data_IF_288907308386
#
_entry.id   IF_288907308386
#
_cell.length_a   1.000
_cell.length_b   1.000
_cell.length_c   1.000
_cell.angle_alpha   90.00
_cell.angle_beta   90.00
_cell.angle_gamma   90.00
#
_symmetry.space_group_name_H-M   'P 1'
#
loop_
_entity.id
_entity.type
_entity.pdbx_description
1 polymer ?
#
# COMPACT_ATOMS: atom_id res chain seq x y z
N UNK A 1 -18.09 26.69 -38.88
CA UNK A 1 -16.74 25.44 -38.61
C UNK A 1 -16.14 26.00 -37.21
N UNK A 2 -16.49 27.12 -36.34
CA UNK A 2 -16.12 27.09 -35.49
C UNK A 2 -16.16 25.87 -34.02
N UNK A 3 -17.79 25.12 -34.33
CA UNK A 3 -18.24 23.83 -33.87
C UNK A 3 -17.33 22.50 -33.93
N UNK A 4 -16.68 22.69 -34.74
CA UNK A 4 -15.97 21.07 -35.55
C UNK A 4 -14.02 21.38 -34.72
N UNK A 5 -13.59 22.72 -34.75
CA UNK A 5 -12.43 23.33 -34.04
C UNK A 5 -12.64 22.81 -32.44
N UNK A 6 -13.96 22.94 -31.88
CA UNK A 6 -13.85 22.71 -30.14
C UNK A 6 -13.62 21.51 -29.90
N UNK A 7 -14.83 20.70 -31.02
CA UNK A 7 -14.36 19.36 -30.80
C UNK A 7 -13.18 18.49 -30.65
N UNK A 8 -12.48 19.12 -31.77
CA UNK A 8 -10.79 18.23 -32.21
C UNK A 8 -10.15 18.81 -30.85
N UNK A 9 -10.05 19.91 -29.83
CA UNK A 9 -9.20 20.66 -28.94
C UNK A 9 -10.36 19.95 -27.97
N UNK A 10 -11.11 19.19 -27.84
CA UNK A 10 -11.43 18.28 -26.50
C UNK A 10 -10.72 17.06 -26.96
N UNK A 11 -10.68 16.52 -27.85
CA UNK A 11 -10.03 14.81 -28.12
C UNK A 11 -8.98 15.16 -28.08
N UNK A 12 -7.58 15.85 -28.03
CA UNK A 12 -6.37 16.24 -28.20
C UNK A 12 -6.35 16.53 -26.74
N UNK A 13 -6.65 17.39 -25.60
CA UNK A 13 -6.68 17.25 -24.41
C UNK A 13 -6.78 15.67 -23.26
N UNK A 14 -7.68 15.14 -23.87
CA UNK A 14 -7.63 13.56 -23.02
C UNK A 14 -6.37 12.56 -23.45
N UNK A 15 -5.67 13.06 -24.05
CA UNK A 15 -4.75 11.86 -23.94
C UNK A 15 -3.32 12.69 -23.06
N UNK A 16 -3.55 13.80 -22.84
CA UNK A 16 -2.24 13.86 -21.80
C UNK A 16 -2.61 13.30 -20.51
N UNK A 17 -3.52 12.81 -19.98
CA UNK A 17 -3.88 12.52 -19.00
C UNK A 17 -2.99 10.67 -18.36
N UNK A 18 -2.64 9.90 -19.34
CA UNK A 18 -1.81 8.63 -19.58
C UNK A 18 -0.98 8.46 -18.85
N UNK A 19 0.15 9.10 -18.99
CA UNK A 19 1.88 9.42 -19.25
C UNK A 19 2.49 9.32 -17.37
N UNK A 20 1.68 9.12 -16.45
CA UNK A 20 2.55 9.11 -15.01
C UNK A 20 2.71 7.79 -15.25
N UNK A 21 4.36 8.42 -14.89
CA UNK A 21 5.39 6.73 -14.56
C UNK A 21 4.59 6.22 -13.40
N UNK A 22 3.91 6.80 -12.01
CA UNK A 22 4.07 6.36 -10.79
C UNK A 22 1.91 7.31 -10.52
N UNK A 23 1.76 6.37 -9.72
CA UNK A 23 0.71 6.56 -9.08
C UNK A 23 1.06 6.70 -7.43
N UNK A 24 0.30 7.86 -6.72
CA UNK A 24 0.30 7.80 -5.46
C UNK A 24 -0.68 8.45 -4.93
N UNK A 25 -1.14 7.65 -3.65
CA UNK A 25 -2.02 7.48 -2.65
C UNK A 25 -2.15 8.09 -1.42
N UNK A 26 -2.10 9.42 -1.72
CA UNK A 26 -1.94 10.12 -0.02
C UNK A 26 -2.95 9.33 0.99
N UNK A 27 -2.35 9.34 1.83
CA UNK A 27 -3.48 9.18 3.14
C UNK A 27 -4.16 10.38 3.25
N UNK A 28 -5.40 10.20 3.52
CA UNK A 28 -6.30 11.09 3.58
C UNK A 28 -6.95 11.39 5.26
N UNK A 29 -6.52 10.41 5.87
CA UNK A 29 -7.26 10.40 7.42
C UNK A 29 -6.56 11.09 7.90
N UNK A 30 -7.88 11.96 8.93
CA UNK A 30 -7.59 12.76 10.19
C UNK A 30 -6.57 12.80 10.49
N UNK A 31 -5.66 11.68 11.14
CA UNK A 31 -4.56 11.32 11.84
C UNK A 31 -3.18 11.61 10.88
N UNK A 32 -3.34 11.67 9.66
CA UNK A 32 -2.24 11.95 8.50
C UNK A 32 -2.12 13.46 8.63
N UNK A 33 -2.91 14.43 8.90
CA UNK A 33 -3.66 15.72 8.35
C UNK A 33 -1.77 16.54 8.95
N UNK A 34 -0.97 15.94 9.56
CA UNK A 34 -0.09 16.56 10.26
C UNK A 34 1.21 16.35 9.32
N UNK A 35 0.82 15.49 8.28
CA UNK A 35 1.98 15.12 7.03
C UNK A 35 1.69 15.75 5.85
N UNK A 36 2.35 16.27 5.09
CA UNK A 36 1.93 17.07 3.71
C UNK A 36 2.59 15.73 2.76
N UNK A 37 1.97 15.95 1.74
CA UNK A 37 1.92 14.04 1.20
C UNK A 37 1.90 14.58 -0.07
N UNK A 38 3.47 14.83 -1.12
CA UNK A 38 3.23 15.61 -2.19
C UNK A 38 3.69 14.48 -3.70
N UNK A 39 3.05 13.73 -4.52
CA UNK A 39 3.81 13.51 -5.87
C UNK A 39 4.11 14.41 -6.35
N UNK A 40 5.17 14.73 -7.54
CA UNK A 40 5.58 15.60 -8.38
C UNK A 40 4.99 15.67 -9.43
N UNK A 41 5.05 16.32 -10.74
CA UNK A 41 4.52 16.41 -11.36
C UNK A 41 4.83 15.65 -12.44
N UNK A 42 6.25 15.12 -12.54
CA UNK A 42 6.77 13.91 -13.18
C UNK A 42 6.49 12.74 -12.84
N UNK A 43 6.21 12.42 -11.54
CA UNK A 43 5.83 11.43 -10.84
C UNK A 43 7.06 10.44 -10.39
N UNK A 44 8.52 11.30 -10.18
CA UNK A 44 9.66 10.20 -10.29
C UNK A 44 10.12 11.28 -8.56
N UNK A 45 9.17 12.04 -7.75
CA UNK A 45 9.31 12.22 -6.77
C UNK A 45 8.58 12.18 -5.63
N UNK A 46 8.43 12.29 -4.34
CA UNK A 46 7.34 12.29 -3.25
C UNK A 46 8.15 12.93 -2.28
N UNK A 47 7.71 14.36 -1.98
CA UNK A 47 7.89 15.23 -0.99
C UNK A 47 6.71 14.59 0.32
N UNK A 48 7.82 14.42 1.52
CA UNK A 48 7.29 14.27 2.33
C UNK A 48 7.33 15.90 3.61
N UNK A 49 6.84 16.67 3.88
CA UNK A 49 7.29 17.68 5.02
C UNK A 49 5.95 17.50 6.53
N UNK A 50 6.57 17.52 7.53
CA UNK A 50 5.78 17.95 8.08
C UNK A 50 6.55 19.07 9.62
N UNK A 51 5.13 19.50 10.66
CA UNK A 51 5.67 20.64 11.58
C UNK A 51 6.12 19.42 12.29
N UNK A 52 6.43 17.96 12.37
CA UNK A 52 6.93 17.61 13.64
C UNK A 52 7.77 16.82 12.90
N UNK A 53 9.16 16.48 13.36
CA UNK A 53 9.95 15.66 13.29
C UNK A 53 9.73 14.06 12.48
N UNK A 54 10.16 13.85 11.34
CA UNK A 54 10.14 12.96 10.67
C UNK A 54 11.18 12.24 10.65
N UNK A 55 11.26 10.65 11.53
CA UNK A 55 12.48 10.00 11.86
C UNK A 55 13.02 9.20 11.47
N UNK A 56 11.70 8.63 9.98
CA UNK A 56 12.07 7.68 9.21
C UNK A 56 11.01 7.67 8.04
N UNK A 57 11.04 7.03 6.76
CA UNK A 57 10.41 6.30 5.68
C UNK A 57 10.95 5.47 5.15
N UNK A 58 9.77 4.09 5.30
CA UNK A 58 10.31 3.17 5.01
C UNK A 58 9.35 2.54 3.37
N UNK A 59 9.91 2.19 2.18
CA UNK A 59 8.72 1.76 1.28
C UNK A 59 9.23 0.48 0.80
N UNK A 60 8.63 -0.35 0.72
CA UNK A 60 8.41 -1.52 0.75
C UNK A 60 7.12 -2.26 0.28
N UNK A 61 7.85 -3.97 -0.36
CA UNK A 61 6.71 -4.20 -0.64
C UNK A 61 7.28 -6.32 -0.56
N UNK A 62 6.49 -7.33 -0.89
CA UNK A 62 7.29 -8.48 -0.67
C UNK A 62 8.78 -8.87 -0.75
N UNK A 63 9.59 -7.80 -1.79
CA UNK A 63 10.59 -8.82 -2.53
C UNK A 63 11.57 -7.38 -2.63
N UNK A 64 10.94 -6.51 -1.92
CA UNK A 64 11.89 -4.78 -1.34
C UNK A 64 11.85 -4.48 -0.69
N UNK A 65 12.77 -3.82 0.05
CA UNK A 65 12.87 -2.86 1.13
C UNK A 65 13.74 -1.71 1.30
N UNK A 66 13.38 -0.37 1.36
CA UNK A 66 13.96 0.49 1.17
C UNK A 66 13.91 1.24 2.69
N UNK A 67 14.92 1.46 3.72
CA UNK A 67 14.73 2.90 4.23
C UNK A 67 15.39 3.72 4.50
N UNK A 68 14.92 4.97 4.76
CA UNK A 68 15.33 6.28 4.64
C UNK A 68 15.33 7.18 6.26
N UNK A 69 16.73 7.29 6.67
CA UNK A 69 16.39 8.35 7.73
C UNK A 69 16.55 9.11 7.57
N UNK A 70 15.58 9.97 8.14
CA UNK A 70 15.14 11.71 7.81
C UNK A 70 15.71 12.39 8.78
N UNK A 71 15.44 11.81 10.16
CA UNK A 71 15.30 13.13 11.67
C UNK A 71 15.51 14.43 10.85
N UNK A 72 13.86 14.82 10.86
CA UNK A 72 14.24 16.05 9.84
C UNK A 72 12.73 16.42 9.53
N UNK A 73 12.05 17.30 9.59
CA UNK A 73 10.74 17.85 9.02
C UNK A 73 10.35 17.64 7.48
N UNK A 74 11.10 17.76 6.39
CA UNK A 74 11.21 17.25 5.39
C UNK A 74 12.18 16.75 4.63
N UNK A 75 11.74 15.54 3.80
CA UNK A 75 12.51 14.60 2.49
C UNK A 75 11.94 14.57 1.66
N UNK A 76 12.91 14.43 0.52
CA UNK A 76 12.77 14.26 -1.21
C UNK A 76 13.07 13.07 -1.16
N UNK A 77 11.92 11.91 -1.52
CA UNK A 77 12.06 10.59 -2.07
C UNK A 77 12.83 10.35 -3.37
N UNK A 78 13.68 10.19 -4.03
CA UNK A 78 13.85 9.67 -5.73
C UNK A 78 12.70 8.08 -5.81
N UNK A 79 12.03 8.60 -6.43
CA UNK A 79 11.17 7.35 -7.36
C UNK A 79 11.56 6.55 -8.25
N UNK A 80 12.44 7.30 -9.30
CA UNK A 80 13.37 6.73 -10.45
C UNK A 80 14.04 5.17 -9.94
N UNK A 81 14.26 5.25 -8.74
CA UNK A 81 15.19 4.05 -8.44
C UNK A 81 14.15 2.69 -7.97
N UNK A 82 13.35 3.64 -7.74
CA UNK A 82 12.11 2.03 -7.45
C UNK A 82 12.11 1.22 -8.52
N UNK A 83 11.94 0.07 -8.18
CA UNK A 83 11.35 -1.07 -9.12
C UNK A 83 10.17 -0.36 -9.38
N UNK A 84 9.30 -1.39 -10.97
CA UNK A 84 8.07 -1.56 -10.85
C UNK A 84 7.32 -2.65 -10.07
N UNK A 85 5.47 -1.88 -9.65
CA UNK A 85 5.18 -2.38 -8.79
C UNK A 85 4.75 -1.75 -7.70
N UNK A 86 4.20 -1.80 -6.95
CA UNK A 86 2.83 -1.26 -6.12
C UNK A 86 3.82 -1.76 -4.74
N UNK A 87 3.74 -0.63 -3.72
CA UNK A 87 4.82 -0.20 -2.63
C UNK A 87 3.48 0.49 -1.69
N UNK A 88 4.35 0.28 -0.25
CA UNK A 88 3.94 0.96 0.78
C UNK A 88 4.83 1.66 0.79
N UNK A 89 4.20 2.77 1.53
CA UNK A 89 5.65 4.27 2.21
C UNK A 89 4.90 4.34 3.27
N UNK A 90 5.40 3.89 4.46
CA UNK A 90 5.09 4.57 5.48
C UNK A 90 6.38 5.69 6.69
N UNK A 91 5.76 6.90 7.37
CA UNK A 91 6.44 7.42 7.30
C UNK A 91 6.06 7.42 8.60
N UNK A 92 7.31 7.38 10.18
CA UNK A 92 7.41 7.15 11.10
C UNK A 92 7.73 8.54 11.93
N UNK A 93 6.38 9.76 12.49
CA UNK A 93 6.20 10.72 12.98
C UNK A 93 5.90 10.77 14.35
N UNK A 94 7.19 11.04 15.31
CA UNK A 94 6.55 10.61 16.74
C UNK A 94 6.46 8.94 16.64
N UNK A 95 5.28 9.26 17.74
CA UNK A 95 4.80 7.97 18.27
C UNK A 95 3.45 7.65 16.54
N UNK A 96 3.53 8.16 15.65
CA UNK A 96 2.76 7.90 14.52
C UNK A 96 3.07 7.21 13.43
N UNK A 97 2.50 6.88 12.93
CA UNK A 97 2.96 5.73 11.46
C UNK A 97 1.64 6.33 10.52
N UNK A 98 2.19 6.90 9.10
CA UNK A 98 1.44 7.23 8.35
C UNK A 98 1.70 6.43 6.96
N UNK A 99 0.56 5.88 6.71
CA UNK A 99 0.81 4.65 5.49
C UNK A 99 0.57 5.41 4.37
N UNK A 100 1.02 5.04 3.30
CA UNK A 100 0.84 5.75 2.14
C UNK A 100 0.64 4.42 0.94
N UNK A 101 0.36 4.75 0.06
CA UNK A 101 0.10 3.76 -0.87
C UNK A 101 0.89 4.36 -2.90
N UNK A 102 1.82 3.36 -3.15
CA UNK A 102 2.63 3.71 -4.60
C UNK A 102 2.32 2.58 -5.70
N UNK A 103 2.27 2.95 -6.85
CA UNK A 103 2.61 2.49 -7.84
C UNK A 103 3.25 3.02 -9.30
N UNK A 104 4.84 1.84 -8.99
CA UNK A 104 5.34 2.48 -10.53
C UNK A 104 4.77 1.13 -11.46
N UNK A 105 4.46 2.17 -12.77
CA UNK A 105 4.29 1.76 -14.13
C UNK A 105 5.36 1.29 -15.34
N UNK A 106 5.09 0.31 -15.74
CA UNK A 106 6.33 0.76 -16.85
C UNK A 106 5.42 1.50 -18.12
N UNK A 107 6.87 2.63 -18.08
CA UNK A 107 6.61 3.93 -19.42
C UNK A 107 6.57 3.57 -20.78
N UNK A 108 5.94 3.11 -21.38
CA UNK A 108 5.37 3.05 -22.83
C UNK A 108 6.31 4.56 -23.31
N UNK A 109 7.37 4.44 -23.47
CA UNK A 109 7.97 5.27 -24.46
C UNK A 109 7.58 4.75 -25.62
N UNK A 110 6.53 5.87 -26.30
CA UNK A 110 5.96 5.78 -27.38
C UNK A 110 7.35 6.25 -28.33
N UNK A 111 7.58 5.19 -29.65
CA UNK A 111 8.75 5.27 -30.16
C UNK A 111 8.38 6.41 -31.25
N UNK A 112 8.82 7.11 -30.94
CA UNK A 112 8.62 8.24 -32.06
C UNK A 112 10.31 8.08 -33.03
N UNK A 113 9.80 7.64 -33.88
CA UNK A 113 10.87 6.96 -34.89
C UNK A 113 10.10 7.79 -36.31
N UNK A 114 10.95 9.09 -36.63
CA UNK A 114 11.00 9.41 -37.40
C UNK A 114 11.52 8.83 -38.51
N UNK A 115 11.57 7.73 -39.13
CA UNK A 115 12.37 7.11 -40.30
C UNK A 115 11.30 6.99 -41.49
N UNK A 116 11.73 7.89 -42.18
CA UNK A 116 11.83 8.12 -43.72
C UNK A 116 12.17 6.78 -44.52
N UNK A 117 11.45 5.96 -45.36
CA UNK A 117 11.73 5.12 -46.34
C UNK A 117 11.66 3.32 -46.60
N UNK A 118 10.91 2.89 -47.19
CA UNK A 118 10.50 2.21 -48.02
C UNK A 118 10.46 0.33 -47.70
N UNK A 119 9.23 0.00 -47.68
CA UNK A 119 8.66 -1.64 -48.22
C UNK A 119 9.07 -2.59 -47.20
N UNK A 120 7.81 -3.74 -47.67
CA UNK A 120 7.61 -4.34 -46.55
C UNK A 120 8.19 -5.88 -46.83
N UNK A 121 8.19 -6.53 -46.11
CA UNK A 121 7.88 -8.27 -46.30
C UNK A 121 7.38 -8.57 -45.00
N UNK A 122 6.50 -9.51 -45.07
CA UNK A 122 5.57 -10.35 -44.50
C UNK A 122 5.97 -11.82 -43.86
N UNK A 123 5.73 -11.87 -42.58
CA UNK A 123 6.06 -13.30 -42.04
C UNK A 123 5.25 -13.38 -40.71
N UNK A 124 4.00 -13.47 -41.01
CA UNK A 124 3.14 -14.36 -39.62
C UNK A 124 3.90 -15.79 -39.07
N UNK A 125 4.10 -16.15 -37.68
CA UNK A 125 4.28 -17.10 -37.78
C UNK A 125 4.05 -17.24 -36.18
N UNK A 126 2.77 -17.35 -35.16
CA UNK A 126 2.25 -19.13 -34.79
C UNK A 126 3.05 -19.63 -34.42
N UNK A 127 2.77 -19.23 -32.52
CA UNK A 127 2.77 -20.16 -31.40
C UNK A 127 1.78 -20.06 -31.23
N UNK A 128 1.06 -21.22 -31.25
CA UNK A 128 -0.72 -21.54 -30.56
C UNK A 128 0.33 -22.87 -29.34
N UNK A 129 0.20 -22.72 -28.04
CA UNK A 129 -0.22 -24.54 -27.56
C UNK A 129 -1.29 -24.14 -26.40
N UNK A 130 -2.05 -25.10 -27.13
CA UNK A 130 -2.80 -25.32 -26.58
C UNK A 130 -3.05 -26.97 -25.71
N UNK A 131 -3.22 -26.93 -24.54
CA UNK A 131 -3.53 -28.04 -23.71
C UNK A 131 -3.76 -27.74 -22.10
N UNK A 132 -4.69 -28.48 -21.43
CA UNK A 132 -6.10 -29.18 -21.88
C UNK A 132 -6.67 -29.55 -20.15
N UNK A 133 -7.74 -28.63 -20.19
CA UNK A 133 -8.34 -29.03 -18.74
C UNK A 133 -9.39 -30.34 -19.10
N UNK A 134 -9.41 -31.29 -17.85
CA UNK A 134 -10.27 -31.95 -17.72
C UNK A 134 -10.36 -32.22 -16.29
N UNK A 135 -11.67 -32.54 -15.80
CA UNK A 135 -11.96 -32.31 -14.25
C UNK A 135 -12.22 -33.58 -13.50
N UNK A 136 -11.78 -33.50 -12.12
CA UNK A 136 -11.83 -34.40 -10.98
C UNK A 136 -12.07 -33.36 -9.91
N UNK A 137 -13.40 -33.60 -9.37
CA UNK A 137 -13.37 -33.24 -8.37
C UNK A 137 -13.28 -34.17 -6.64
N UNK A 138 -11.97 -33.67 -6.11
CA UNK A 138 -12.21 -34.13 -4.79
C UNK A 138 -11.94 -32.68 -3.21
N UNK A 139 -13.06 -33.30 -2.93
CA UNK A 139 -12.84 -32.60 -1.33
C UNK A 139 -12.11 -32.55 -0.93
N UNK A 140 -11.61 -31.24 -0.34
CA UNK A 140 -10.19 -30.63 -0.11
C UNK A 140 -10.49 -29.25 0.91
N UNK A 141 -10.09 -29.59 2.01
CA UNK A 141 -9.89 -28.16 2.86
C UNK A 141 -9.66 -26.65 2.85
N UNK A 142 -10.00 -25.47 3.20
CA UNK A 142 -10.20 -24.23 2.76
C UNK A 142 -8.94 -23.80 2.46
N UNK A 143 -8.41 -24.02 1.25
CA UNK A 143 -7.37 -23.47 0.35
C UNK A 143 -6.30 -22.43 1.71
N UNK A 144 -5.44 -22.59 2.26
CA UNK A 144 -5.23 -21.25 2.99
C UNK A 144 -4.08 -20.30 1.49
N UNK A 145 -4.81 -19.31 1.95
CA UNK A 145 -4.30 -18.32 0.34
C UNK A 145 -2.91 -17.53 1.38
N UNK A 146 -2.22 -17.49 0.50
CA UNK A 146 -0.78 -17.18 1.08
C UNK A 146 -0.72 -15.88 1.57
N UNK A 147 -0.62 -15.79 2.62
CA UNK A 147 -0.52 -15.03 3.69
C UNK A 147 1.11 -13.84 3.29
N UNK A 148 0.07 -12.62 2.78
CA UNK A 148 1.60 -11.93 2.29
C UNK A 148 2.04 -10.56 2.89
N UNK A 149 0.97 -10.11 4.08
CA UNK A 149 1.48 -9.32 5.14
C UNK A 149 0.33 -9.25 6.18
N UNK A 150 0.70 -8.35 7.08
CA UNK A 150 0.17 -8.40 8.01
C UNK A 150 -0.58 -6.72 8.63
N UNK A 151 -1.86 -6.82 8.43
CA UNK A 151 -2.66 -5.34 9.18
C UNK A 151 -2.61 -5.81 10.76
N UNK A 152 -1.84 -4.48 11.48
CA UNK A 152 -1.51 -4.41 12.85
C UNK A 152 -2.48 -3.25 13.30
N UNK A 153 -3.08 -3.25 14.34
CA UNK A 153 -4.10 -2.65 15.09
C UNK A 153 -3.13 -2.35 16.46
N UNK A 154 -2.73 -1.35 16.86
CA UNK A 154 -1.87 -1.30 18.19
C UNK A 154 -2.96 -0.44 18.87
N UNK A 155 -3.13 -0.38 20.11
CA UNK A 155 -3.97 1.11 21.02
C UNK A 155 -2.91 0.66 22.42
N UNK A 156 -2.21 1.78 22.89
CA UNK A 156 -1.46 1.69 24.09
C UNK A 156 -2.58 2.65 25.17
N UNK A 157 -2.75 2.21 26.36
CA UNK A 157 -3.42 2.82 26.94
C UNK A 157 -2.36 2.29 28.08
N UNK A 158 -2.09 3.83 28.88
CA UNK A 158 -1.09 4.35 29.82
C UNK A 158 -1.70 5.11 30.49
N UNK A 159 -1.86 5.24 31.50
CA UNK A 159 -2.75 6.27 32.74
C UNK A 159 -2.04 7.50 32.44
N UNK A 160 -1.20 8.13 31.67
CA UNK A 160 -1.03 8.87 31.04
C UNK A 160 -1.56 9.52 30.25
N UNK A 161 -2.34 8.69 29.08
CA UNK A 161 -3.45 9.22 27.97
C UNK A 161 -2.90 7.37 27.00
N UNK A 162 -4.11 7.90 26.16
CA UNK A 162 -3.98 6.01 25.00
C UNK A 162 -3.74 7.15 23.99
N UNK A 163 -3.40 5.65 23.01
CA UNK A 163 -3.04 6.29 22.00
C UNK A 163 -3.36 4.86 20.83
N UNK A 164 -3.57 4.84 19.71
CA UNK A 164 -3.87 3.83 18.56
C UNK A 164 -2.71 4.07 17.17
N UNK A 165 -2.48 3.48 16.78
CA UNK A 165 -1.53 3.52 15.51
C UNK A 165 -2.22 2.24 14.86
N UNK A 166 -2.02 2.44 13.32
CA UNK A 166 -2.56 0.91 12.34
C UNK A 166 -1.60 1.37 11.46
N UNK A 167 -0.82 0.24 10.93
CA UNK A 167 0.01 -0.44 9.95
C UNK A 167 0.24 -1.36 9.58
N UNK A 168 1.02 -1.67 8.60
CA UNK A 168 1.19 -2.88 7.72
C UNK A 168 2.63 -3.22 7.63
N UNK A 169 2.49 -4.16 8.64
CA UNK A 169 3.93 -5.10 8.60
C UNK A 169 4.57 -6.51 8.62
N UNK A 170 5.38 -6.84 7.97
CA UNK A 170 6.26 -8.11 7.82
C UNK A 170 5.62 -9.15 9.08
N UNK A 171 5.81 -10.43 9.02
CA UNK A 171 5.50 -11.61 9.88
C UNK A 171 6.69 -11.62 10.69
N UNK A 172 7.87 -11.14 10.18
CA UNK A 172 9.10 -11.10 11.92
C UNK A 172 8.64 -9.76 12.71
N UNK A 173 8.26 -9.02 11.87
CA UNK A 173 8.08 -7.64 13.20
C UNK A 173 7.20 -7.57 13.67
N UNK A 174 5.97 -8.72 13.12
CA UNK A 174 4.41 -8.76 13.94
C UNK A 174 5.10 -10.22 15.22
N UNK A 175 5.92 -10.89 14.82
CA UNK A 175 6.43 -11.59 15.49
C UNK A 175 6.90 -10.98 16.93
N UNK A 176 7.71 -10.02 16.33
CA UNK A 176 8.43 -9.30 17.63
C UNK A 176 7.24 -8.34 18.66
N UNK A 177 6.57 -7.79 17.52
CA UNK A 177 5.48 -6.92 18.30
C UNK A 177 4.36 -8.00 19.20
N UNK A 178 4.05 -8.82 18.61
CA UNK A 178 3.39 -9.71 19.78
C UNK A 178 4.01 -10.67 21.32
N UNK A 179 5.50 -10.53 20.92
CA UNK A 179 6.09 -10.82 21.82
C UNK A 179 6.55 -9.54 23.06
N UNK A 180 6.46 -8.73 22.63
CA UNK A 180 6.65 -7.34 23.58
C UNK A 180 5.45 -6.79 23.65
N UNK A 181 3.95 -7.38 23.02
CA UNK A 181 2.70 -7.04 23.62
C UNK A 181 2.57 -7.93 24.85
N UNK A 182 3.10 -9.02 24.67
CA UNK A 182 2.97 -9.72 25.86
C UNK A 182 3.32 -9.92 26.98
N UNK A 183 5.01 -9.47 26.89
CA UNK A 183 5.36 -8.62 28.06
C UNK A 183 4.60 -7.21 29.15
N UNK A 184 4.38 -6.49 27.84
CA UNK A 184 3.64 -5.65 28.47
C UNK A 184 2.58 -5.85 29.00
N UNK A 185 1.74 -6.39 28.75
CA UNK A 185 0.78 -7.09 29.28
C UNK A 185 0.67 -7.07 30.91
N UNK A 186 2.07 -7.94 31.26
CA UNK A 186 2.39 -8.40 32.91
C UNK A 186 2.66 -6.78 33.56
N UNK A 187 2.70 -5.86 33.09
CA UNK A 187 2.99 -4.48 33.89
C UNK A 187 2.26 -3.82 34.26
N UNK A 188 2.22 -2.83 35.11
CA UNK A 188 0.77 -2.15 35.26
C UNK A 188 0.69 -0.82 34.64
N UNK A 189 2.02 -0.62 33.67
CA UNK A 189 1.41 0.97 32.53
C UNK A 189 1.04 -0.23 31.53
N UNK A 190 1.15 -1.24 31.01
CA UNK A 190 0.79 -1.76 29.95
C UNK A 190 0.10 -2.76 29.77
N UNK A 191 -0.82 -3.52 31.30
CA UNK A 191 -1.81 -4.14 31.12
C UNK A 191 -3.01 -3.74 30.61
N UNK A 192 -3.28 -2.70 29.49
CA UNK A 192 -4.29 -2.21 29.13
C UNK A 192 -4.14 -2.02 27.97
N UNK A 193 -2.68 -2.57 27.12
CA UNK A 193 -2.37 -2.53 25.90
C UNK A 193 -2.96 -2.99 25.25
N UNK A 194 -3.85 -3.16 23.82
CA UNK A 194 -4.60 -3.85 22.72
C UNK A 194 -3.54 -4.31 21.75
N UNK A 195 -3.37 -5.57 21.03
CA UNK A 195 -2.45 -5.58 19.59
C UNK A 195 -3.80 -6.68 19.09
N UNK A 196 -3.98 -5.69 18.14
CA UNK A 196 -5.25 -6.62 16.86
C UNK A 196 -4.22 -7.17 15.26
N UNK A 197 -4.06 -8.31 15.02
CA UNK A 197 -3.20 -8.34 13.91
C UNK A 197 -4.20 -9.43 12.84
N UNK A 198 -4.38 -8.56 11.68
CA UNK A 198 -4.89 -10.09 10.50
C UNK A 198 -4.13 -10.20 9.36
N UNK A 199 -4.36 -11.55 8.96
CA UNK A 199 -3.59 -11.41 7.67
C UNK A 199 -4.55 -11.26 6.60
N UNK A 200 -3.47 -10.50 5.96
CA UNK A 200 -3.75 -9.35 4.67
C UNK A 200 -3.29 -10.69 3.59
N UNK A 201 -4.17 -11.01 2.52
CA UNK A 201 -4.10 -11.81 1.25
C UNK A 201 -3.83 -10.80 0.01
N UNK A 202 -4.34 -9.89 -0.05
CA UNK A 202 -4.44 -9.02 -0.90
C UNK A 202 -3.43 -7.49 -0.49
N UNK A 203 -2.58 -7.03 -0.42
CA UNK A 203 -1.95 -5.52 0.29
C UNK A 203 -2.72 -4.53 -1.10
N UNK A 204 -2.48 -4.89 -1.69
CA UNK A 204 -2.40 -3.90 -2.85
C UNK A 204 -4.54 -3.09 -3.12
N UNK A 205 -5.14 -4.46 -2.79
CA UNK A 205 -6.78 -4.10 -2.40
C UNK A 205 -7.24 -4.46 -1.39
N UNK A 206 -6.76 -4.30 -0.25
CA UNK A 206 -6.85 -3.93 1.05
C UNK A 206 -6.51 -2.50 1.19
N UNK A 207 -5.31 -2.18 1.04
CA UNK A 207 -4.90 -0.41 1.25
C UNK A 207 -5.85 0.32 0.93
N UNK A 208 -5.90 0.11 -0.60
CA UNK A 208 -6.93 0.84 -1.21
C UNK A 208 -8.15 0.89 -1.09
N UNK A 209 -8.76 -0.04 -0.22
CA UNK A 209 -10.35 -0.13 0.79
C UNK A 209 -9.60 0.50 1.94
N UNK A 210 -8.62 0.30 2.58
CA UNK A 210 -8.62 0.98 4.22
C UNK A 210 -8.34 2.16 4.40
N UNK A 211 -7.53 2.77 3.20
CA UNK A 211 -6.99 4.02 2.93
C UNK A 211 -8.25 4.90 2.68
N UNK A 212 -9.27 4.47 2.09
CA UNK A 212 -10.77 5.36 1.97
C UNK A 212 -11.29 5.45 3.08
N UNK A 213 -11.56 4.06 3.68
CA UNK A 213 -12.26 3.85 5.07
C UNK A 213 -11.65 3.03 5.74
N UNK A 214 -11.05 3.93 6.72
CA UNK A 214 -10.12 3.44 8.10
C UNK A 214 -10.80 2.75 8.79
N UNK A 215 -12.16 2.26 8.96
CA UNK A 215 -12.59 1.40 9.84
C UNK A 215 -13.10 -0.25 8.87
N UNK A 216 -12.50 -0.04 7.68
CA UNK A 216 -12.68 -1.17 6.71
C UNK A 216 -11.80 -2.83 7.03
N UNK A 217 -10.81 -2.59 8.08
CA UNK A 217 -10.31 -3.81 8.13
C UNK A 217 -11.73 -4.00 9.40
N UNK A 218 -12.43 -3.66 10.10
CA UNK A 218 -13.19 -4.27 10.99
C UNK A 218 -14.26 -4.77 10.42
N UNK A 219 -14.36 -5.02 8.80
CA UNK A 219 -15.95 -5.43 7.99
C UNK A 219 -15.79 -6.68 8.43
N UNK A 220 -17.33 -7.39 8.48
CA UNK A 220 -17.43 -8.88 8.96
C UNK A 220 -17.18 -9.77 7.62
N UNK A 221 -17.27 -8.92 6.06
CA UNK A 221 -16.73 -9.84 4.57
C UNK A 221 -15.72 -9.18 4.09
N UNK A 222 -14.62 -10.31 3.20
CA UNK A 222 -13.12 -9.66 3.19
C UNK A 222 -13.23 -11.02 1.97
N UNK A 223 -12.50 -10.55 0.93
CA UNK A 223 -11.63 -11.91 -0.19
C UNK A 223 -10.22 -11.08 0.01
N UNK A 224 -9.88 -9.97 1.07
CA UNK A 224 -8.80 -9.51 0.23
C UNK A 224 -7.73 -9.40 2.14
N UNK A 225 -8.54 -9.65 3.05
CA UNK A 225 -7.50 -10.19 4.40
C UNK A 225 -8.42 -11.12 5.08
N UNK A 226 -8.21 -11.99 6.13
CA UNK A 226 -8.82 -12.48 6.86
C UNK A 226 -9.75 -12.38 8.07
N UNK A 227 -10.67 -12.18 8.12
CA UNK A 227 -12.17 -11.13 9.15
C UNK A 227 -11.93 -11.51 10.48
N UNK A 228 -10.74 -12.97 10.55
CA UNK A 228 -10.67 -13.72 11.69
C UNK A 228 -9.12 -12.82 12.38
N UNK A 229 -8.83 -12.46 13.07
CA UNK A 229 -7.41 -11.38 13.65
C UNK A 229 -6.82 -13.20 13.62
N UNK A 230 -5.76 -12.82 13.22
CA UNK A 230 -4.31 -13.73 13.51
C UNK A 230 -3.84 -13.84 14.94
N UNK A 231 -4.27 -12.51 15.48
CA UNK A 231 -3.70 -12.21 16.69
C UNK A 231 -4.70 -11.46 17.44
N UNK A 232 -4.92 -11.67 19.01
CA UNK A 232 -5.67 -10.62 19.93
C UNK A 232 -5.04 -10.37 20.91
N UNK A 233 -4.74 -9.24 21.80
CA UNK A 233 -4.28 -8.99 23.18
C UNK A 233 -5.43 -9.83 23.80
N UNK A 234 -5.33 -10.40 25.11
CA UNK A 234 -6.22 -11.26 26.00
C UNK A 234 -7.23 -10.19 26.40
N UNK A 235 -6.53 -9.16 26.61
CA UNK A 235 -7.39 -7.74 26.72
C UNK A 235 -8.20 -6.61 25.88
N UNK A 236 -8.57 -7.80 24.99
CA UNK A 236 -9.05 -7.42 24.09
C UNK A 236 -10.85 -7.68 23.92
N UNK A 237 -11.77 -7.29 24.75
CA UNK A 237 -12.97 -7.57 24.77
C UNK A 237 -14.01 -7.50 23.13
N UNK A 238 -14.14 -8.38 22.86
CA UNK A 238 -14.75 -8.50 21.67
C UNK A 238 -16.53 -8.04 21.84
N UNK A 239 -16.58 -7.65 21.28
CA UNK A 239 -17.97 -6.43 21.40
C UNK A 239 -18.34 -6.94 19.99
N UNK A 240 -18.89 -8.00 20.06
CA UNK A 240 -19.60 -8.57 19.12
C UNK A 240 -20.97 -7.95 18.78
N UNK A 241 -20.96 -6.81 17.68
CA UNK A 241 -22.26 -6.27 16.92
C UNK A 241 -22.23 -6.60 15.69
#
# INVERSE_FOLDING_TARGET
MIKNLCILAFTLFSVCIYGQKTTFQKNANKRAKGLEQILNKEGDSLTLRSEKTISQVDIFNDDYMKTIDVNGNETKIDLSTLPLGKFIVQARLDRKRIVMYLERHEFFKEKTELNVSDEPTIASTILEEKKLESPKTTTTKPEKKPVVSYWVVYESNSGSGSYKSMSLERKEVVSEMISKNKLELNTEIGKNNKLIVYEVYNTSKFMRKQLRNPKYFNTSKSKFFNVDPYYVSPNHDILVQ
#
